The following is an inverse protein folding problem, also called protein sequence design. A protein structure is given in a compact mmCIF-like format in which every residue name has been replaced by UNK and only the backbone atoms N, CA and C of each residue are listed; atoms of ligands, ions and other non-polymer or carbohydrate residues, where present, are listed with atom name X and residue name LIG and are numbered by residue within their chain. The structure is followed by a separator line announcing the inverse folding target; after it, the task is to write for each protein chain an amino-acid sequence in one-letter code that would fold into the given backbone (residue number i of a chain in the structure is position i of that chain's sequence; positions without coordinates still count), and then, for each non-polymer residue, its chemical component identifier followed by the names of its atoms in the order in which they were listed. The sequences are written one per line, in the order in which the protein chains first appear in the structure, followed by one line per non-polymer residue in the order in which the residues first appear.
data_IF_328476259802
#
_entry.id   IF_328476259802
#
_cell.length_a   1.000
_cell.length_b   1.000
_cell.length_c   1.000
_cell.angle_alpha   90.00
_cell.angle_beta   90.00
_cell.angle_gamma   90.00
#
_symmetry.space_group_name_H-M   'P 1'
#
loop_
_entity.id
_entity.type
_entity.pdbx_description
1 polymer ?
#
# COMPACT_ATOMS: atom_id res chain seq x y z
N UNK A 1 -1.45 20.76 3.88
CA UNK A 1 -2.00 21.03 2.27
C UNK A 1 -2.88 20.06 1.33
N UNK A 2 -3.42 20.50 0.92
CA UNK A 2 -4.32 19.25 0.14
C UNK A 2 -3.44 19.36 -0.99
N UNK A 3 -3.08 18.29 -1.61
CA UNK A 3 -2.47 18.29 -3.19
C UNK A 3 -3.76 18.69 -4.32
N UNK A 4 -4.86 18.34 -3.98
CA UNK A 4 -6.04 18.60 -4.77
C UNK A 4 -7.04 19.67 -4.53
N UNK A 5 -7.66 20.68 -5.46
CA UNK A 5 -8.65 21.46 -4.60
C UNK A 5 -9.20 20.73 -4.06
N UNK A 6 -10.18 21.02 -2.82
CA UNK A 6 -11.67 20.60 -3.07
C UNK A 6 -12.85 20.31 -3.46
N UNK A 7 -12.62 21.53 -4.47
CA UNK A 7 -13.86 21.40 -5.66
C UNK A 7 -13.67 20.96 -7.49
N UNK A 8 -12.28 20.81 -6.98
CA UNK A 8 -11.43 20.29 -7.90
C UNK A 8 -11.91 18.56 -9.05
N UNK A 9 -12.72 19.08 -10.48
CA UNK A 9 -12.64 17.91 -10.85
C UNK A 9 -11.23 16.95 -11.15
N UNK A 10 -11.52 15.60 -11.01
CA UNK A 10 -10.43 14.39 -11.31
C UNK A 10 -11.48 13.53 -11.90
N UNK A 11 -10.31 13.60 -13.17
CA UNK A 11 -10.56 12.46 -14.19
C UNK A 11 -9.94 10.98 -14.13
N UNK A 12 -10.53 10.08 -13.48
CA UNK A 12 -10.18 8.62 -13.72
C UNK A 12 -11.06 7.49 -14.06
N UNK A 13 -10.18 6.40 -13.47
CA UNK A 13 -10.92 4.75 -14.16
C UNK A 13 -12.14 4.63 -12.99
N UNK A 14 -12.97 3.65 -13.45
CA UNK A 14 -14.43 3.45 -12.63
C UNK A 14 -13.55 2.73 -10.77
N UNK A 15 -12.95 1.65 -11.20
CA UNK A 15 -12.55 1.42 -9.83
C UNK A 15 -12.10 2.37 -8.95
N UNK A 16 -10.57 3.39 -9.41
CA UNK A 16 -10.30 4.37 -8.40
C UNK A 16 -10.75 5.82 -8.13
N UNK A 17 -12.12 5.60 -8.86
CA UNK A 17 -12.99 6.95 -8.98
C UNK A 17 -14.10 6.40 -8.01
N UNK A 18 -14.55 5.35 -8.06
CA UNK A 18 -16.09 4.64 -7.06
C UNK A 18 -15.38 4.96 -5.48
N UNK A 19 -14.20 4.50 -5.63
CA UNK A 19 -13.19 5.06 -4.33
C UNK A 19 -12.99 6.20 -3.78
N UNK A 20 -12.79 6.75 -4.71
CA UNK A 20 -12.85 8.61 -3.96
C UNK A 20 -14.44 9.26 -4.19
N UNK A 21 -14.96 8.65 -4.60
CA UNK A 21 -16.67 8.90 -4.84
C UNK A 21 -17.19 8.67 -3.39
N UNK A 22 -16.59 7.63 -2.65
CA UNK A 22 -17.50 6.94 -1.50
C UNK A 22 -16.29 8.37 -0.51
N UNK A 23 -15.40 8.08 -0.41
CA UNK A 23 -14.77 8.60 0.79
C UNK A 23 -14.66 9.76 0.65
N UNK A 24 -14.72 10.44 -0.78
CA UNK A 24 -14.53 12.45 -0.94
C UNK A 24 -15.86 13.13 -1.62
N UNK A 25 -15.69 14.09 -0.88
CA UNK A 25 -16.52 15.42 -2.02
C UNK A 25 -16.24 15.71 -3.51
N UNK A 26 -15.09 14.83 -4.21
CA UNK A 26 -14.80 15.57 -4.85
C UNK A 26 -15.45 15.30 -6.26
N UNK A 27 -15.50 15.96 -7.31
CA UNK A 27 -16.12 15.59 -8.65
C UNK A 27 -15.58 14.86 -9.42
N UNK A 28 -15.87 13.63 -9.58
CA UNK A 28 -15.70 12.66 -10.83
C UNK A 28 -15.61 12.49 -11.79
N UNK A 29 -14.94 12.59 -12.52
CA UNK A 29 -15.31 12.13 -14.20
C UNK A 29 -15.06 10.87 -14.54
N UNK A 30 -16.08 10.47 -14.35
CA UNK A 30 -15.90 8.39 -14.05
C UNK A 30 -16.31 7.91 -15.64
N UNK A 31 -14.90 6.84 -15.72
CA UNK A 31 -15.28 5.97 -17.17
C UNK A 31 -15.99 4.85 -16.53
N UNK A 32 -17.29 4.61 -16.68
CA UNK A 32 -17.83 3.86 -17.15
C UNK A 32 -17.65 1.93 -17.59
N UNK A 33 -17.18 0.95 -17.13
CA UNK A 33 -16.41 0.29 -17.67
C UNK A 33 -17.49 -1.03 -18.25
N UNK A 34 -18.79 -0.79 -18.51
CA UNK A 34 -19.35 -2.03 -18.93
C UNK A 34 -21.01 -1.54 -19.02
N UNK A 35 -21.55 -0.34 -18.44
CA UNK A 35 -22.81 -0.19 -18.61
C UNK A 35 -23.69 0.57 -19.57
N UNK A 36 -22.94 1.08 -20.50
CA UNK A 36 -23.56 1.62 -21.59
C UNK A 36 -22.93 1.47 -23.10
N UNK A 37 -23.27 1.79 -24.19
CA UNK A 37 -22.47 1.99 -25.03
C UNK A 37 -22.23 3.48 -25.54
N UNK A 38 -23.27 4.22 -25.40
CA UNK A 38 -23.20 5.68 -25.62
C UNK A 38 -22.35 5.83 -24.44
N UNK A 39 -22.21 5.90 -22.84
CA UNK A 39 -21.60 6.52 -21.89
C UNK A 39 -20.23 5.55 -22.29
N UNK A 40 -19.99 4.83 -23.02
CA UNK A 40 -18.72 4.36 -23.09
C UNK A 40 -17.74 5.36 -23.91
N UNK A 41 -18.78 5.51 -25.31
CA UNK A 41 -17.97 6.13 -26.52
C UNK A 41 -17.75 7.94 -25.64
N UNK A 42 -18.25 8.33 -24.79
CA UNK A 42 -18.03 9.83 -23.95
C UNK A 42 -16.69 9.57 -23.45
N UNK A 43 -16.35 8.99 -22.82
CA UNK A 43 -15.47 8.34 -21.94
C UNK A 43 -14.33 7.22 -22.31
N UNK A 44 -14.46 7.10 -23.86
CA UNK A 44 -13.23 6.55 -24.47
C UNK A 44 -11.93 6.63 -24.71
N UNK A 45 -11.83 8.12 -24.74
CA UNK A 45 -10.60 8.80 -24.83
C UNK A 45 -9.67 7.90 -23.53
N UNK A 46 -10.42 8.44 -22.37
CA UNK A 46 -9.13 7.85 -21.29
C UNK A 46 -8.88 6.40 -21.60
N UNK A 47 -9.21 5.70 -21.93
CA UNK A 47 -8.04 4.28 -22.44
C UNK A 47 -7.07 4.68 -23.50
N UNK A 48 -7.01 5.85 -23.97
CA UNK A 48 -5.83 6.84 -24.51
C UNK A 48 -4.63 6.39 -23.32
N UNK A 49 -4.99 6.60 -21.88
CA UNK A 49 -4.17 7.02 -21.08
C UNK A 49 -3.02 5.63 -21.30
N UNK A 50 -3.22 4.46 -21.95
CA UNK A 50 -2.33 3.36 -22.12
C UNK A 50 -1.72 3.33 -23.22
N UNK A 51 -2.17 4.29 -24.24
CA UNK A 51 -1.85 4.04 -25.47
C UNK A 51 -0.60 5.25 -25.89
N UNK A 52 -0.95 5.78 -27.16
CA UNK A 52 0.06 6.47 -27.84
C UNK A 52 -0.41 8.04 -28.09
N UNK A 53 -1.36 8.92 -27.09
CA UNK A 53 -2.03 10.14 -27.84
C UNK A 53 -0.99 11.15 -27.66
N UNK A 54 -1.25 12.30 -28.62
CA UNK A 54 -0.37 13.72 -28.36
C UNK A 54 -0.67 14.33 -27.06
N UNK A 55 0.54 14.72 -26.17
CA UNK A 55 -0.33 14.87 -24.88
C UNK A 55 -0.56 16.04 -24.56
N UNK A 56 -0.41 17.51 -25.84
CA UNK A 56 -0.98 18.31 -25.82
C UNK A 56 -2.83 18.76 -26.13
N UNK A 57 -2.76 17.33 -27.25
CA UNK A 57 -4.02 17.45 -27.63
C UNK A 57 -4.58 16.34 -26.47
N UNK A 58 -4.37 15.85 -25.46
CA UNK A 58 -4.97 14.73 -24.23
C UNK A 58 -5.08 16.06 -23.13
N UNK A 59 -4.32 16.97 -22.93
CA UNK A 59 -4.14 17.65 -21.91
C UNK A 59 -5.69 18.64 -22.23
N UNK A 60 -6.12 19.03 -23.83
CA UNK A 60 -6.99 19.78 -24.03
C UNK A 60 -8.01 19.42 -24.38
N UNK A 61 -8.32 17.96 -24.44
CA UNK A 61 -9.51 17.25 -23.94
C UNK A 61 -10.00 17.09 -22.84
N UNK A 62 -8.81 16.71 -21.70
CA UNK A 62 -9.03 17.20 -20.30
C UNK A 62 -9.62 18.39 -20.03
N UNK A 63 -9.48 19.45 -20.38
CA UNK A 63 -9.68 20.77 -20.16
C UNK A 63 -10.60 21.49 -20.55
N UNK A 64 -11.02 21.18 -22.01
CA UNK A 64 -12.07 22.19 -23.05
C UNK A 64 -13.44 20.81 -22.76
N UNK A 65 -13.35 19.78 -22.83
CA UNK A 65 -14.74 18.91 -23.14
C UNK A 65 -14.81 18.59 -21.28
N UNK A 66 -14.11 17.90 -20.56
CA UNK A 66 -14.06 17.77 -19.39
C UNK A 66 -14.09 18.42 -18.52
N UNK A 67 -13.51 19.42 -18.46
CA UNK A 67 -13.19 20.53 -17.56
C UNK A 67 -12.13 20.51 -16.11
N UNK A 68 -11.36 19.13 -16.69
CA UNK A 68 -10.89 18.73 -15.61
C UNK A 68 -8.85 19.18 -15.66
N UNK A 69 -8.42 19.91 -14.38
CA UNK A 69 -7.24 19.91 -14.65
C UNK A 69 -6.71 18.47 -14.36
N UNK A 70 -6.77 17.49 -13.70
CA UNK A 70 -6.11 16.55 -12.88
C UNK A 70 -6.77 15.24 -13.30
N UNK A 71 -6.23 14.42 -13.96
CA UNK A 71 -5.53 13.07 -14.05
C UNK A 71 -5.24 11.94 -13.00
N UNK A 72 -6.12 10.95 -13.24
CA UNK A 72 -5.96 10.02 -11.84
C UNK A 72 -5.21 8.79 -12.68
N UNK A 73 -4.51 8.05 -12.97
CA UNK A 73 -4.24 7.67 -13.57
C UNK A 73 -3.67 5.98 -12.48
N UNK A 74 -4.43 4.28 -12.31
CA UNK A 74 -3.64 3.92 -11.94
C UNK A 74 -2.90 2.72 -12.38
N UNK A 75 -2.10 2.49 -11.44
CA UNK A 75 -0.78 2.02 -12.18
C UNK A 75 -0.88 0.80 -12.62
N UNK A 76 -1.88 0.20 -12.25
CA UNK A 76 -2.44 -1.31 -13.07
C UNK A 76 -2.48 -1.23 -14.65
N UNK A 77 -2.96 0.24 -15.03
CA UNK A 77 -3.24 0.55 -16.16
C UNK A 77 -1.63 1.24 -17.36
N UNK A 78 -0.91 0.69 -16.17
CA UNK A 78 0.70 1.00 -16.68
C UNK A 78 1.53 -0.36 -16.51
N UNK A 79 0.83 -1.32 -15.89
CA UNK A 79 1.53 -2.73 -15.85
C UNK A 79 1.87 -3.23 -17.23
N UNK A 80 2.89 -3.52 -17.19
CA UNK A 80 3.70 -4.56 -18.22
C UNK A 80 4.08 -5.76 -17.65
N UNK A 81 3.26 -7.12 -17.72
CA UNK A 81 3.65 -8.41 -16.63
C UNK A 81 4.83 -9.17 -17.41
N UNK A 82 5.57 -9.52 -16.74
CA UNK A 82 6.70 -10.60 -17.31
C UNK A 82 6.70 -12.01 -17.68
N UNK A 83 6.57 -11.58 -18.77
CA UNK A 83 6.16 -12.73 -20.20
C UNK A 83 4.90 -13.41 -20.27
N UNK A 84 4.70 -13.93 -21.59
CA UNK A 84 3.66 -14.24 -22.07
C UNK A 84 2.11 -14.54 -21.26
N UNK A 85 2.02 -13.47 -20.89
CA UNK A 85 0.43 -12.43 -20.46
C UNK A 85 0.10 -11.73 -21.24
N UNK A 86 -1.09 -11.69 -21.74
CA UNK A 86 -2.19 -10.21 -22.05
C UNK A 86 -1.29 -9.17 -21.35
N UNK A 87 -1.10 -8.42 -21.59
CA UNK A 87 -0.92 -6.87 -20.67
C UNK A 87 -1.78 -5.93 -20.87
N UNK A 88 -2.09 -5.32 -19.94
CA UNK A 88 -3.49 -3.87 -20.64
C UNK A 88 -2.58 -3.15 -21.47
N UNK A 89 -1.37 -2.92 -21.96
CA UNK A 89 -0.93 -2.25 -22.92
C UNK A 89 -1.68 -3.52 -24.32
N UNK A 90 -1.55 -4.74 -24.26
CA UNK A 90 -1.85 -5.37 -25.21
C UNK A 90 -3.98 -5.24 -25.35
N UNK A 91 -4.39 -5.43 -24.17
CA UNK A 91 -5.96 -5.08 -24.58
C UNK A 91 -6.22 -3.75 -25.11
N UNK A 92 -5.08 -2.57 -24.40
CA UNK A 92 -5.78 -1.64 -25.07
C UNK A 92 -5.41 -1.17 -26.50
N UNK A 93 -4.15 -2.03 -27.15
CA UNK A 93 -4.17 -1.96 -28.39
C UNK A 93 -5.36 -2.20 -29.18
N UNK A 94 -5.61 -3.27 -28.85
CA UNK A 94 -6.78 -4.30 -29.31
C UNK A 94 -8.64 -3.98 -29.30
N UNK A 95 -8.69 -3.20 -28.06
CA UNK A 95 -10.07 -3.21 -27.44
C UNK A 95 -10.50 -1.77 -27.43
N UNK A 96 -9.75 -0.75 -26.64
CA UNK A 96 -10.03 0.36 -26.02
C UNK A 96 -10.15 1.81 -26.29
N UNK A 97 -8.94 2.23 -27.15
CA UNK A 97 -8.98 3.37 -27.92
C UNK A 97 -8.07 3.04 -29.51
N UNK A 98 -9.14 2.94 -30.68
CA UNK A 98 -9.15 3.22 -31.94
C UNK A 98 -7.86 4.29 -32.24
N UNK A 99 -8.21 5.58 -31.95
CA UNK A 99 -7.93 6.72 -31.69
C UNK A 99 -6.65 7.30 -31.67
N UNK A 100 -5.53 6.81 -30.79
CA UNK A 100 -4.14 6.51 -30.43
C UNK A 100 -3.46 5.78 -30.61
N UNK A 101 -3.46 4.75 -32.04
CA UNK A 101 -2.46 3.85 -31.99
C UNK A 101 -0.95 3.94 -31.34
N UNK A 102 -0.28 2.99 -31.07
CA UNK A 102 0.94 2.91 -30.55
C UNK A 102 1.66 1.93 -31.56
N UNK A 103 2.61 2.63 -32.31
CA UNK A 103 3.37 1.25 -33.09
C UNK A 103 3.82 0.53 -32.31
N UNK A 104 4.26 -0.84 -32.64
CA UNK A 104 3.97 -1.76 -31.87
C UNK A 104 6.19 -1.79 -31.40
N UNK A 105 7.29 -0.92 -31.76
CA UNK A 105 8.36 -0.93 -31.43
C UNK A 105 8.12 0.16 -30.32
N UNK A 106 7.25 0.67 -29.80
CA UNK A 106 7.19 1.17 -28.57
C UNK A 106 7.17 0.76 -27.27
N UNK A 107 8.32 0.69 -26.56
CA UNK A 107 8.39 0.00 -25.27
C UNK A 107 7.12 0.63 -24.62
N UNK A 108 6.49 -0.54 -23.40
CA UNK A 108 5.64 -0.25 -22.40
C UNK A 108 5.98 1.04 -21.77
N UNK A 109 7.17 1.69 -21.84
CA UNK A 109 7.54 2.68 -20.66
C UNK A 109 7.71 3.92 -21.03
N UNK A 110 7.41 4.04 -22.66
CA UNK A 110 7.55 5.01 -23.22
C UNK A 110 6.41 5.64 -23.94
N UNK A 111 4.95 4.58 -23.58
CA UNK A 111 3.46 4.68 -23.57
C UNK A 111 3.39 5.69 -22.84
N UNK A 112 2.13 6.48 -22.71
CA UNK A 112 1.60 8.18 -22.19
C UNK A 112 1.51 7.64 -20.54
N UNK A 113 0.96 6.67 -20.26
CA UNK A 113 0.85 6.34 -19.16
C UNK A 113 2.19 6.83 -17.92
N UNK A 114 3.36 5.89 -18.30
CA UNK A 114 4.91 6.08 -17.81
C UNK A 114 5.38 7.37 -18.62
N UNK A 115 5.24 8.01 -19.64
CA UNK A 115 6.42 9.27 -20.24
C UNK A 115 5.68 10.11 -19.94
N UNK A 116 4.18 10.00 -18.78
CA UNK A 116 3.97 11.52 -18.22
C UNK A 116 4.23 11.73 -17.01
N UNK A 117 4.90 10.72 -15.94
CA UNK A 117 4.99 10.52 -14.90
C UNK A 117 6.42 10.97 -14.63
N UNK A 118 7.55 10.75 -15.78
CA UNK A 118 8.75 10.18 -15.75
C UNK A 118 9.20 12.01 -16.21
N UNK A 119 8.91 12.54 -17.54
CA UNK A 119 8.69 13.73 -18.15
C UNK A 119 8.06 14.13 -19.36
N UNK A 120 7.22 14.80 -19.26
CA UNK A 120 5.77 15.51 -20.37
C UNK A 120 5.73 16.86 -20.25
N UNK A 121 5.55 17.44 -21.27
CA UNK A 121 5.51 18.75 -21.81
C UNK A 121 4.11 19.72 -21.08
N UNK A 122 3.21 18.50 -21.19
CA UNK A 122 1.58 19.45 -20.83
C UNK A 122 1.14 18.80 -19.81
N UNK A 123 1.93 17.88 -18.50
CA UNK A 123 1.81 17.49 -17.23
C UNK A 123 2.72 17.79 -16.33
N UNK A 124 2.41 17.54 -15.34
CA UNK A 124 3.28 17.82 -14.04
C UNK A 124 2.81 16.56 -13.24
N UNK A 125 3.81 15.51 -12.69
CA UNK A 125 3.20 14.63 -11.37
C UNK A 125 3.38 15.57 -10.20
N UNK A 126 2.16 15.28 -9.89
CA UNK A 126 1.61 15.91 -8.80
C UNK A 126 1.62 14.76 -7.28
N UNK A 127 1.45 13.63 -7.43
CA UNK A 127 1.22 12.91 -6.50
C UNK A 127 1.80 11.44 -7.26
N UNK A 128 2.13 10.61 -5.78
CA UNK A 128 2.25 9.02 -7.07
C UNK A 128 3.01 8.15 -5.16
N UNK A 129 2.27 6.84 -5.18
CA UNK A 129 2.19 6.14 -4.06
C UNK A 129 2.48 4.38 -5.13
N UNK A 130 2.34 3.96 -4.53
CA UNK A 130 2.68 2.50 -5.20
C UNK A 130 1.19 1.73 -5.86
N UNK A 131 0.09 2.73 -5.72
CA UNK A 131 -1.25 1.95 -6.31
C UNK A 131 -1.67 3.29 -7.42
N UNK A 132 -0.98 4.24 -7.52
CA UNK A 132 -1.86 5.75 -8.23
C UNK A 132 -0.93 6.37 -8.36
N UNK A 133 -1.25 7.61 -9.66
CA UNK A 133 -0.67 8.83 -10.01
C UNK A 133 -1.69 9.77 -10.15
N UNK A 134 -1.05 11.08 -9.62
CA UNK A 134 -2.05 11.58 -9.95
C UNK A 134 -1.24 13.41 -11.17
N UNK A 135 -1.69 13.57 -12.20
CA UNK A 135 -1.17 14.22 -12.72
C UNK A 135 -1.77 15.70 -13.12
N UNK A 136 -1.45 16.87 -13.32
CA UNK A 136 -1.75 18.25 -13.21
C UNK A 136 -1.93 18.57 -15.11
N UNK A 137 -2.42 18.92 -15.63
CA UNK A 137 -2.44 19.73 -16.74
C UNK A 137 -1.29 20.70 -16.40
N UNK A 138 -0.27 21.21 -17.20
CA UNK A 138 0.37 22.05 -17.07
C UNK A 138 -0.13 23.21 -17.79
N UNK A 139 0.22 24.79 -16.84
CA UNK A 139 -0.75 25.77 -17.51
C UNK A 139 -0.31 26.87 -18.76
N UNK A 140 -0.85 26.69 -19.94
CA UNK A 140 0.13 27.35 -21.05
C UNK A 140 1.04 28.53 -20.44
N UNK A 141 2.23 28.36 -20.73
CA UNK A 141 2.97 29.58 -20.45
C UNK A 141 2.60 31.38 -21.34
N UNK A 142 2.27 31.73 -20.11
CA UNK A 142 1.79 33.04 -20.22
C UNK A 142 0.00 33.48 -19.95
N UNK A 143 -0.76 32.60 -19.57
CA UNK A 143 -2.00 32.64 -19.58
C UNK A 143 -2.27 32.69 -17.65
N UNK A 144 -2.26 33.30 -17.07
CA UNK A 144 -1.98 33.85 -15.37
C UNK A 144 -3.84 33.91 -15.67
N UNK A 145 -5.21 33.72 -16.23
CA UNK A 145 -6.35 33.73 -15.37
C UNK A 145 -6.64 33.32 -14.41
N UNK A 146 -6.06 34.41 -13.16
CA UNK A 146 -7.31 34.13 -12.13
C UNK A 146 -8.48 34.32 -11.99
N UNK A 147 -9.15 33.01 -12.14
CA UNK A 147 -10.86 33.24 -12.65
C UNK A 147 -11.13 31.78 -12.78
N UNK A 148 -12.50 31.52 -11.52
CA UNK A 148 -13.38 30.33 -11.80
C UNK A 148 -13.61 29.62 -12.96
N UNK A 149 -12.99 28.40 -13.60
CA UNK A 149 -13.90 28.12 -14.72
C UNK A 149 -15.51 28.42 -14.50
N UNK A 150 -15.77 29.05 -15.42
CA UNK A 150 -17.32 29.02 -15.31
C UNK A 150 -17.60 27.90 -16.62
N UNK A 151 -18.62 27.25 -15.96
CA UNK A 151 -18.97 25.89 -16.66
C UNK A 151 -19.20 25.91 -17.67
N UNK A 152 -18.99 25.45 -18.61
CA UNK A 152 -19.19 25.98 -20.40
C UNK A 152 -20.21 24.82 -20.28
N UNK A 153 -21.22 25.90 -21.06
CA UNK A 153 -22.39 25.41 -21.79
C UNK A 153 -22.39 24.09 -22.65
N UNK A 154 -23.15 23.67 -22.79
CA UNK A 154 -23.47 21.87 -23.39
C UNK A 154 -23.13 22.04 -24.66
N UNK A 155 -23.17 23.20 -25.18
CA UNK A 155 -23.37 23.71 -27.11
C UNK A 155 -21.47 23.53 -27.29
N UNK A 156 -20.83 24.80 -26.55
CA UNK A 156 -19.25 25.33 -26.60
C UNK A 156 -18.46 23.80 -25.98
N UNK A 157 -19.17 23.13 -25.22
CA UNK A 157 -18.41 21.89 -25.09
C UNK A 157 -18.46 20.98 -26.25
N UNK A 158 -19.47 20.61 -26.91
CA UNK A 158 -19.43 20.18 -28.57
C UNK A 158 -19.30 20.40 -29.50
N UNK A 159 -18.78 21.53 -29.54
CA UNK A 159 -18.23 22.36 -30.78
C UNK A 159 -16.65 22.63 -30.41
N UNK A 160 -15.89 22.50 -28.55
CA UNK A 160 -15.00 21.94 -28.43
C UNK A 160 -14.69 20.60 -29.00
N UNK A 161 -15.25 19.73 -28.40
CA UNK A 161 -15.48 18.31 -29.23
C UNK A 161 -15.14 18.30 -30.34
N UNK A 162 -15.67 18.67 -31.33
CA UNK A 162 -15.44 18.60 -32.66
C UNK A 162 -14.55 18.96 -33.37
N UNK A 163 -14.13 20.34 -32.94
CA UNK A 163 -12.77 21.04 -33.20
C UNK A 163 -11.45 19.99 -32.94
N UNK A 164 -11.33 18.77 -31.59
CA UNK A 164 -10.70 18.60 -31.43
C UNK A 164 -10.45 17.09 -32.19
N UNK A 165 -11.98 16.67 -32.36
CA UNK A 165 -11.90 15.11 -33.46
C UNK A 165 -10.94 15.62 -34.51
N UNK A 166 -11.56 16.84 -34.98
CA UNK A 166 -10.79 17.47 -36.36
C UNK A 166 -9.31 17.90 -36.76
N UNK A 167 -8.99 17.92 -35.38
CA UNK A 167 -7.47 17.80 -34.96
C UNK A 167 -7.05 16.66 -35.09
N UNK A 168 -7.73 15.87 -34.52
CA UNK A 168 -7.07 14.38 -34.41
C UNK A 168 -7.19 13.57 -36.34
N UNK A 169 -7.98 14.12 -36.98
CA UNK A 169 -7.74 14.12 -38.12
C UNK A 169 -6.70 14.10 -39.04
N UNK A 170 -6.08 15.44 -38.79
CA UNK A 170 -5.23 16.32 -39.35
C UNK A 170 -3.81 16.01 -39.07
N UNK A 171 -3.70 14.95 -37.25
CA UNK A 171 -2.72 15.19 -36.71
C UNK A 171 -1.72 14.19 -37.19
N UNK A 172 -0.47 15.04 -37.38
CA UNK A 172 0.76 13.86 -37.79
C UNK A 172 1.15 13.15 -37.16
N UNK A 173 0.90 11.70 -37.65
CA UNK A 173 0.61 10.52 -36.91
C UNK A 173 2.48 9.85 -36.83
N UNK A 174 3.04 10.65 -38.22
CA UNK A 174 4.54 10.09 -38.18
C UNK A 174 4.94 11.08 -37.01
N UNK A 175 5.11 12.46 -36.90
CA UNK A 175 5.42 12.99 -35.96
C UNK A 175 5.20 12.50 -34.21
N UNK A 176 3.88 12.78 -33.88
CA UNK A 176 2.98 11.87 -33.11
C UNK A 176 3.97 10.63 -32.81
N UNK A 177 4.10 9.53 -33.35
CA UNK A 177 5.33 8.48 -33.26
C UNK A 177 6.02 8.66 -32.70
N UNK A 178 7.24 9.34 -33.31
CA UNK A 178 8.39 9.73 -33.27
C UNK A 178 8.56 10.05 -31.73
N UNK A 179 8.00 10.96 -31.19
CA UNK A 179 8.00 11.37 -30.08
C UNK A 179 7.81 10.68 -28.66
N UNK A 180 7.23 9.14 -28.99
CA UNK A 180 7.12 8.04 -28.14
C UNK A 180 8.54 6.89 -28.43
N UNK A 181 8.71 6.75 -29.54
CA UNK A 181 9.65 6.06 -30.44
C UNK A 181 10.98 6.96 -30.00
N UNK A 182 11.48 7.91 -29.45
CA UNK A 182 12.64 8.80 -29.42
C UNK A 182 12.59 8.93 -28.10
N UNK A 183 11.73 8.40 -27.10
CA UNK A 183 11.47 8.74 -25.67
C UNK A 183 12.59 7.58 -25.09
N UNK A 184 13.61 8.51 -24.33
CA UNK A 184 14.34 7.47 -23.89
C UNK A 184 14.14 7.62 -22.25
N UNK A 185 13.11 6.81 -21.89
CA UNK A 185 13.03 6.11 -20.45
C UNK A 185 13.88 5.28 -19.60
N UNK A 186 14.76 4.61 -20.49
CA UNK A 186 15.94 4.03 -19.59
C UNK A 186 16.91 4.96 -19.04
N UNK A 187 17.15 5.94 -19.27
CA UNK A 187 18.17 7.21 -18.70
C UNK A 187 17.16 8.18 -18.23
N UNK A 188 15.93 8.19 -18.33
CA UNK A 188 15.10 8.57 -17.11
C UNK A 188 14.82 8.00 -16.21
N UNK A 189 14.95 6.30 -15.56
CA UNK A 189 14.53 5.97 -14.66
C UNK A 189 15.91 5.13 -14.26
N UNK A 190 17.38 5.57 -14.96
CA UNK A 190 18.19 5.38 -14.10
C UNK A 190 18.93 6.15 -13.17
N UNK A 191 18.64 7.43 -12.74
CA UNK A 191 18.04 8.63 -11.67
C UNK A 191 17.22 8.77 -11.04
N UNK A 192 17.51 9.61 -10.17
CA UNK A 192 15.99 10.27 -9.63
C UNK A 192 15.70 11.43 -10.23
N UNK A 193 16.48 12.10 -11.14
CA UNK A 193 15.94 13.35 -11.54
C UNK A 193 14.67 13.64 -12.49
N UNK A 194 14.16 13.07 -12.52
CA UNK A 194 12.48 12.65 -13.38
C UNK A 194 11.86 12.78 -12.57
N UNK A 195 12.17 12.40 -11.49
CA UNK A 195 10.95 12.04 -10.14
C UNK A 195 11.70 13.40 -9.13
N UNK A 196 12.92 14.05 -9.08
CA UNK A 196 12.82 15.30 -8.44
C UNK A 196 11.51 16.19 -8.04
N UNK A 197 11.33 16.64 -9.18
CA UNK A 197 10.14 17.95 -8.61
C UNK A 197 8.84 17.25 -7.91
N UNK A 198 8.47 15.90 -8.04
CA UNK A 198 7.46 15.38 -6.93
C UNK A 198 8.12 15.03 -5.98
N UNK A 199 9.44 14.66 -5.73
CA UNK A 199 10.07 14.02 -3.99
C UNK A 199 9.59 15.59 -3.41
N UNK A 200 10.42 16.21 -4.40
CA UNK A 200 10.50 18.18 -3.31
C UNK A 200 9.41 18.90 -3.10
N UNK A 201 8.27 18.78 -4.00
CA UNK A 201 6.49 18.36 -3.63
C UNK A 201 6.40 17.87 -2.50
N UNK A 202 6.62 16.47 -2.85
CA UNK A 202 6.31 15.33 -1.69
C UNK A 202 6.64 15.91 -0.27
N UNK A 203 7.77 15.87 -0.12
CA UNK A 203 8.64 15.76 1.43
C UNK A 203 7.93 17.37 1.92
N UNK A 204 7.08 18.74 1.18
CA UNK A 204 6.43 19.64 1.87
C UNK A 204 5.19 19.75 2.00
N UNK A 205 4.24 18.65 1.25
CA UNK A 205 3.21 18.87 1.16
C UNK A 205 2.56 17.64 1.47
N UNK A 206 3.24 16.14 1.87
CA UNK A 206 2.35 15.14 2.38
C UNK A 206 3.37 14.59 3.49
N UNK A 207 2.57 13.96 4.49
CA UNK A 207 3.24 13.90 5.86
C UNK A 207 3.42 12.08 5.71
N UNK A 208 2.63 11.31 4.13
CA UNK A 208 3.44 9.81 3.78
C UNK A 208 4.55 9.62 2.95
N UNK A 209 5.16 10.93 2.59
CA UNK A 209 5.83 11.31 1.43
C UNK A 209 6.86 10.06 1.12
N UNK A 210 7.87 9.72 2.08
CA UNK A 210 8.58 8.56 2.59
C UNK A 210 8.37 7.13 2.33
N UNK A 211 7.25 7.25 3.16
CA UNK A 211 5.42 5.53 2.57
C UNK A 211 5.30 5.46 1.07
N UNK A 212 5.16 6.59 0.32
CA UNK A 212 4.52 6.66 -0.74
C UNK A 212 5.75 6.79 -1.87
N UNK A 213 7.50 7.22 -1.31
CA UNK A 213 8.49 6.94 -1.89
C UNK A 213 8.50 5.25 -2.05
N UNK A 214 8.61 4.46 -1.23
CA UNK A 214 8.83 3.11 -1.04
C UNK A 214 8.25 2.16 -2.18
N UNK A 215 6.67 2.38 -1.11
CA UNK A 215 5.33 1.53 -2.39
C UNK A 215 5.84 2.21 -3.67
N UNK A 216 5.85 3.12 -4.53
CA UNK A 216 6.50 3.57 -5.16
C UNK A 216 7.58 2.53 -6.11
N UNK A 217 9.17 3.06 -4.91
CA UNK A 217 9.93 2.01 -5.21
C UNK A 217 9.96 0.19 -5.46
N UNK A 218 9.08 -0.69 -4.44
CA UNK A 218 8.57 -1.91 -4.31
C UNK A 218 7.79 -1.87 -6.02
N UNK A 219 6.51 -1.00 -6.51
CA UNK A 219 6.46 -1.59 -7.89
C UNK A 219 7.35 -1.22 -8.83
N UNK A 220 7.79 -0.29 -8.85
CA UNK A 220 9.21 -0.28 -9.70
C UNK A 220 9.89 -1.51 -10.01
N UNK A 221 10.28 -2.28 -8.80
CA UNK A 221 10.51 -3.60 -9.18
C UNK A 221 9.69 -4.76 -9.72
N UNK A 222 8.58 -5.30 -8.46
CA UNK A 222 7.73 -6.05 -8.82
C UNK A 222 7.02 -5.99 -10.26
N UNK A 223 6.27 -4.72 -10.93
CA UNK A 223 5.80 -4.69 -11.86
C UNK A 223 6.52 -4.51 -13.11
N UNK A 224 7.77 -4.00 -12.74
CA UNK A 224 8.58 -3.81 -13.99
C UNK A 224 9.73 -3.92 -14.15
N UNK A 225 10.90 -4.75 -12.84
CA UNK A 225 11.93 -5.15 -12.97
C UNK A 225 13.29 -4.31 -12.80
N UNK A 226 12.44 -2.78 -12.83
CA UNK A 226 13.56 -1.92 -12.05
C UNK A 226 14.24 -1.70 -10.70
N UNK A 227 14.95 -2.89 -10.64
CA UNK A 227 15.67 -3.11 -9.71
C UNK A 227 16.78 -1.82 -8.97
N UNK A 228 17.54 -1.51 -9.76
CA UNK A 228 18.43 0.17 -9.80
C UNK A 228 17.51 0.84 -9.15
N UNK A 229 16.31 1.82 -10.46
CA UNK A 229 15.59 2.51 -9.79
C UNK A 229 14.99 2.77 -8.44
N UNK A 230 14.43 1.30 -8.14
CA UNK A 230 13.89 0.98 -6.98
C UNK A 230 14.30 1.12 -5.81
N UNK A 231 15.94 0.43 -5.69
CA UNK A 231 17.09 1.11 -4.75
C UNK A 231 17.34 2.39 -4.51
N UNK A 232 17.73 2.94 -5.57
CA UNK A 232 17.89 4.81 -5.78
C UNK A 232 16.54 5.13 -4.50
N UNK A 233 15.22 5.16 -5.25
CA UNK A 233 14.27 5.69 -4.42
C UNK A 233 13.95 5.26 -2.99
N UNK A 234 14.34 3.59 -2.45
CA UNK A 234 14.46 3.44 -1.09
C UNK A 234 15.53 4.27 -0.43
N UNK A 235 16.69 4.13 -1.07
CA UNK A 235 18.20 4.84 -0.26
C UNK A 235 17.40 6.15 0.31
N UNK A 236 17.21 6.81 -1.44
CA UNK A 236 16.44 8.49 -0.81
C UNK A 236 14.96 8.78 -0.05
N UNK A 237 14.71 7.80 0.38
CA UNK A 237 13.40 7.84 1.28
C UNK A 237 14.14 7.93 2.33
N UNK A 238 15.01 6.69 3.02
CA UNK A 238 15.54 6.92 4.24
C UNK A 238 16.52 7.95 4.41
N UNK A 239 17.11 8.07 3.22
CA UNK A 239 18.21 9.64 3.84
C UNK A 239 17.49 11.11 3.52
N UNK A 240 15.90 11.08 3.55
CA UNK A 240 15.21 12.26 3.45
C UNK A 240 14.23 12.05 4.70
N UNK A 241 13.89 11.09 5.30
CA UNK A 241 13.46 10.57 6.47
C UNK A 241 13.96 9.73 7.39
N UNK A 242 15.47 9.93 7.85
CA UNK A 242 16.35 8.94 8.74
C UNK A 242 15.99 8.90 10.46
N UNK A 243 14.36 9.29 10.55
CA UNK A 243 14.08 9.47 11.67
C UNK A 243 12.11 8.48 11.73
N UNK A 244 11.81 8.37 10.58
CA UNK A 244 10.59 8.04 10.61
C UNK A 244 10.33 6.38 10.57
N UNK A 245 9.77 6.00 11.85
CA UNK A 245 9.08 4.77 12.33
C UNK A 245 9.14 3.86 10.97
N UNK A 246 8.19 3.98 10.04
CA UNK A 246 7.87 3.54 8.53
C UNK A 246 8.50 3.29 8.00
N UNK A 247 9.22 4.15 7.76
CA UNK A 247 9.89 4.38 6.32
C UNK A 247 11.61 3.21 6.75
N UNK A 248 12.25 4.14 7.75
CA UNK A 248 12.96 3.04 7.99
C UNK A 248 12.64 1.07 8.85
N UNK A 249 11.39 1.04 9.02
CA UNK A 249 10.99 -0.21 9.12
C UNK A 249 10.78 -1.28 7.63
N UNK A 250 9.96 -0.07 6.68
CA UNK A 250 10.01 -0.58 5.24
C UNK A 250 11.22 -0.96 4.62
N UNK A 251 12.27 -0.28 4.63
CA UNK A 251 13.69 -0.47 4.34
C UNK A 251 13.88 -1.45 4.79
N UNK A 252 14.13 -1.67 6.13
CA UNK A 252 14.34 -2.70 6.52
C UNK A 252 13.78 -4.01 6.20
N UNK A 253 12.51 -4.18 5.47
CA UNK A 253 11.60 -5.46 4.71
C UNK A 253 12.55 -5.05 3.36
N UNK A 254 12.47 -4.06 2.55
CA UNK A 254 12.88 -4.48 1.79
C UNK A 254 14.56 -4.95 1.25
N UNK A 255 15.32 -4.69 2.36
CA UNK A 255 16.61 -5.36 2.49
C UNK A 255 16.59 -6.98 2.88
N UNK A 256 15.80 -7.00 3.66
CA UNK A 256 15.04 -8.90 4.01
C UNK A 256 14.90 -9.68 2.87
N UNK A 257 13.88 -9.06 2.38
CA UNK A 257 12.98 -9.97 1.22
C UNK A 257 13.73 -9.30 -0.34
N UNK A 258 13.77 -8.22 -0.24
CA UNK A 258 14.18 -8.34 -1.84
C UNK A 258 15.46 -8.26 -2.45
N UNK A 259 16.16 -7.52 -1.17
CA UNK A 259 17.84 -7.63 -1.27
C UNK A 259 18.69 -9.22 -1.24
N UNK A 260 17.78 -9.66 0.06
CA UNK A 260 18.49 -10.71 0.66
C UNK A 260 19.50 -10.18 1.55
N UNK A 261 19.55 -9.11 2.05
CA UNK A 261 20.94 -8.47 2.83
C UNK A 261 20.15 -8.72 4.16
N UNK A 262 20.09 -9.60 5.29
CA UNK A 262 19.33 -9.40 6.60
C UNK A 262 19.99 -9.08 7.32
N UNK A 263 21.40 -8.99 7.31
CA UNK A 263 22.62 -8.42 7.99
C UNK A 263 22.42 -6.52 8.29
N UNK A 264 22.40 -6.16 7.03
CA UNK A 264 21.82 -4.65 7.01
C UNK A 264 20.36 -4.23 7.86
N UNK A 265 19.76 -5.16 6.85
CA UNK A 265 18.02 -5.59 7.48
C UNK A 265 18.04 -5.21 8.61
N UNK A 266 18.80 -5.68 9.39
CA UNK A 266 18.15 -5.69 11.19
C UNK A 266 18.90 -4.21 12.08
N UNK A 267 19.45 -3.73 11.23
CA UNK A 267 19.54 -2.31 11.75
C UNK A 267 18.47 -1.83 11.72
N UNK A 268 18.11 -1.73 10.19
CA UNK A 268 16.77 -1.06 9.88
C UNK A 268 15.61 -1.03 10.80
N UNK A 269 15.19 -2.71 10.60
CA UNK A 269 14.10 -3.17 11.57
C UNK A 269 14.17 -2.63 13.30
N UNK A 270 15.75 -2.58 13.41
CA UNK A 270 15.36 -2.44 14.86
C UNK A 270 15.53 -1.04 15.11
N UNK A 271 15.63 -0.27 13.92
CA UNK A 271 15.74 1.72 14.30
C UNK A 271 14.31 1.94 13.98
N UNK A 272 13.32 0.88 13.06
CA UNK A 272 11.99 1.26 12.37
C UNK A 272 11.68 1.07 14.16
N UNK A 273 11.61 -0.18 14.76
CA UNK A 273 10.48 -0.18 16.05
C UNK A 273 10.66 0.68 16.99
N UNK A 274 12.27 1.34 17.08
CA UNK A 274 12.73 1.87 18.31
C UNK A 274 11.84 3.42 18.15
N UNK A 275 12.26 3.86 17.18
CA UNK A 275 11.12 4.93 16.94
C UNK A 275 9.37 4.79 17.07
N UNK A 276 9.12 3.88 17.34
CA UNK A 276 7.81 3.37 17.10
C UNK A 276 7.14 2.35 18.42
N UNK A 277 7.44 2.94 19.75
CA UNK A 277 7.93 1.74 20.53
C UNK A 277 6.01 1.44 20.68
N UNK A 278 5.33 1.94 20.24
CA UNK A 278 3.71 1.52 20.61
C UNK A 278 3.04 0.50 19.40
N UNK A 279 4.00 0.18 18.81
CA UNK A 279 3.56 -0.77 17.33
C UNK A 279 4.14 -2.28 17.66
N UNK A 280 3.47 -3.02 18.41
CA UNK A 280 3.05 -4.33 18.71
C UNK A 280 3.35 -5.01 17.40
N UNK A 281 2.77 -4.47 16.04
CA UNK A 281 3.53 -4.95 14.98
C UNK A 281 4.91 -4.96 14.54
N UNK A 282 5.33 -3.80 14.90
CA UNK A 282 6.80 -3.83 14.74
C UNK A 282 7.78 -4.28 15.23
N UNK A 283 7.32 -4.48 16.58
CA UNK A 283 8.23 -5.44 18.01
C UNK A 283 8.17 -6.52 17.46
N UNK A 284 6.83 -7.17 16.90
CA UNK A 284 6.61 -8.13 17.28
C UNK A 284 7.25 -9.24 15.78
N UNK A 285 7.18 -8.18 14.68
CA UNK A 285 7.55 -8.59 13.49
C UNK A 285 8.88 -8.82 13.01
N UNK A 286 10.24 -7.45 14.01
CA UNK A 286 11.74 -7.82 14.33
C UNK A 286 11.63 -8.66 14.81
N UNK A 287 11.47 -9.15 16.31
CA UNK A 287 11.79 -10.30 16.82
C UNK A 287 11.50 -11.24 15.96
N UNK A 288 10.47 -11.69 15.36
CA UNK A 288 10.51 -12.89 14.27
C UNK A 288 11.70 -12.84 13.33
N UNK A 289 11.82 -11.40 12.62
CA UNK A 289 12.96 -11.10 11.56
C UNK A 289 14.07 -12.41 12.07
N UNK A 290 14.53 -12.04 14.05
CA UNK A 290 15.67 -11.89 14.64
C UNK A 290 15.62 -13.67 14.58
N UNK A 291 14.61 -13.80 15.13
CA UNK A 291 13.98 -15.50 15.24
C UNK A 291 14.53 -16.21 14.04
N UNK A 292 14.19 -16.16 12.64
CA UNK A 292 14.43 -16.91 11.20
C UNK A 292 15.64 -16.61 10.81
N UNK A 293 15.61 -15.40 10.41
CA UNK A 293 16.57 -14.92 9.33
C UNK A 293 18.09 -14.75 10.48
N UNK A 294 18.19 -14.03 11.14
CA UNK A 294 19.58 -13.96 12.16
C UNK A 294 19.52 -15.25 13.12
N UNK A 295 18.73 -15.56 13.74
CA UNK A 295 19.36 -16.64 14.82
C UNK A 295 18.50 -16.26 15.87
N UNK A 296 17.69 -17.94 16.47
CA UNK A 296 17.48 -17.56 17.81
C UNK A 296 18.14 -17.25 18.85
N UNK A 297 18.59 -16.99 18.86
CA UNK A 297 19.60 -16.65 20.20
C UNK A 297 19.77 -14.91 20.50
N UNK A 298 19.94 -14.46 19.03
CA UNK A 298 19.75 -12.88 18.99
C UNK A 298 18.21 -13.04 19.11
N UNK A 299 17.08 -13.30 18.58
CA UNK A 299 15.96 -12.88 19.51
C UNK A 299 15.69 -13.18 20.98
N UNK A 300 16.42 -14.03 21.19
CA UNK A 300 16.63 -14.30 23.05
C UNK A 300 17.13 -13.27 23.75
N UNK A 301 17.99 -12.84 23.53
CA UNK A 301 18.83 -11.25 24.12
C UNK A 301 17.75 -10.37 23.60
N UNK A 302 16.92 -9.97 22.65
CA UNK A 302 15.93 -9.13 22.55
C UNK A 302 14.18 -9.14 23.04
N UNK A 303 14.34 -10.29 24.04
CA UNK A 303 13.14 -10.70 24.70
C UNK A 303 12.60 -9.72 25.25
N UNK A 304 13.13 -8.84 25.89
CA UNK A 304 12.84 -7.68 26.78
C UNK A 304 11.66 -6.88 26.36
N UNK A 305 11.99 -6.58 24.72
CA UNK A 305 11.27 -5.91 23.71
C UNK A 305 9.86 -6.36 23.75
N UNK A 306 9.34 -7.89 24.12
CA UNK A 306 8.45 -8.76 23.90
C UNK A 306 7.72 -8.29 25.55
N UNK A 307 8.12 -7.88 26.43
CA UNK A 307 7.88 -7.73 27.85
C UNK A 307 7.34 -6.56 27.58
N UNK A 308 7.69 -5.30 27.07
CA UNK A 308 6.81 -3.87 27.15
C UNK A 308 6.01 -4.02 26.55
N UNK A 309 5.42 -5.11 25.83
CA UNK A 309 4.08 -5.24 25.23
C UNK A 309 2.97 -4.77 26.12
N UNK A 310 3.68 -5.29 27.43
CA UNK A 310 2.44 -5.56 28.72
C UNK A 310 1.81 -3.88 29.12
N UNK A 311 3.00 -2.99 29.00
CA UNK A 311 2.54 -1.24 29.04
C UNK A 311 1.64 -1.04 27.95
N UNK A 312 1.75 -1.37 26.97
CA UNK A 312 0.73 -1.34 25.63
C UNK A 312 -0.58 -1.60 25.76
N UNK A 313 -0.47 -3.12 26.72
CA UNK A 313 -2.03 -3.47 26.57
C UNK A 313 -2.96 -2.74 27.71
N UNK A 314 -1.92 -1.87 28.86
CA UNK A 314 -2.36 -0.44 29.43
C UNK A 314 -2.73 0.39 28.77
N UNK A 315 -2.18 0.83 27.95
CA UNK A 315 -2.12 2.22 26.95
C UNK A 315 -2.95 2.33 26.33
N UNK A 316 -3.22 1.05 25.47
CA UNK A 316 -4.78 1.22 24.20
C UNK A 316 -5.98 0.90 24.78
N UNK A 317 -6.55 1.08 23.93
CA UNK A 317 -7.95 0.94 24.21
C UNK A 317 -8.59 -0.53 23.64
N UNK A 318 -9.35 -0.84 23.80
CA UNK A 318 -9.84 -2.31 22.81
C UNK A 318 -9.87 -1.88 21.33
N UNK A 319 -10.76 -0.78 21.08
CA UNK A 319 -10.39 -0.47 19.72
C UNK A 319 -9.01 -0.86 18.76
N UNK A 320 -8.41 -0.14 19.32
CA UNK A 320 -6.52 0.26 19.06
C UNK A 320 -6.15 -0.87 18.99
N UNK A 321 -6.55 -2.06 20.05
CA UNK A 321 -5.98 -3.64 20.40
C UNK A 321 -6.31 -4.04 19.42
N UNK A 322 -7.39 -4.02 18.81
CA UNK A 322 -8.36 -4.99 18.02
C UNK A 322 -7.47 -5.40 16.50
N UNK A 323 -7.35 -4.11 16.01
CA UNK A 323 -5.98 -4.62 14.93
C UNK A 323 -5.17 -5.11 15.12
N UNK A 324 -4.47 -4.92 16.41
CA UNK A 324 -2.58 -5.62 16.73
C UNK A 324 -3.34 -7.17 17.59
N UNK A 325 -4.81 -7.54 17.53
CA UNK A 325 -5.14 -8.96 17.78
C UNK A 325 -4.28 -10.01 17.26
N UNK A 326 -4.19 -10.04 15.98
CA UNK A 326 -3.26 -11.55 15.05
C UNK A 326 -1.87 -11.30 16.06
N UNK A 327 -0.53 -10.00 16.07
CA UNK A 327 0.22 -9.37 15.95
C UNK A 327 0.71 -9.77 17.68
N UNK A 328 -0.02 -9.58 18.68
CA UNK A 328 -0.58 -10.04 19.93
C UNK A 328 -0.25 -11.42 20.51
N UNK A 329 -1.20 -12.69 19.63
CA UNK A 329 -1.40 -13.68 19.29
C UNK A 329 0.40 -14.25 18.88
N UNK A 330 0.75 -13.39 18.45
CA UNK A 330 2.06 -13.69 17.42
C UNK A 330 3.04 -13.86 18.59
N UNK A 331 3.23 -12.47 19.36
CA UNK A 331 3.94 -12.28 20.30
C UNK A 331 4.08 -13.05 21.88
N UNK A 332 2.79 -13.78 22.20
CA UNK A 332 2.79 -14.72 23.04
C UNK A 332 3.32 -16.62 22.55
N UNK A 333 3.32 -16.45 20.73
CA UNK A 333 3.72 -17.86 20.32
C UNK A 333 5.12 -17.61 20.54
N UNK A 334 5.64 -16.76 19.80
CA UNK A 334 7.24 -16.42 20.01
C UNK A 334 7.24 -16.31 21.03
N UNK A 335 7.06 -15.70 22.36
CA UNK A 335 7.64 -15.74 24.06
C UNK A 335 7.86 -17.11 23.66
N UNK A 336 6.76 -17.40 23.97
CA UNK A 336 7.03 -19.19 24.46
C UNK A 336 8.07 -20.11 23.99
N UNK A 337 8.13 -19.60 22.52
CA UNK A 337 9.23 -20.45 21.48
C UNK A 337 11.02 -19.98 21.99
N UNK A 338 10.62 -18.67 22.88
CA UNK A 338 11.98 -18.43 23.63
C UNK A 338 11.84 -18.55 24.95
N UNK A 339 11.34 -18.68 25.33
CA UNK A 339 11.44 -18.97 26.95
C UNK A 339 11.55 -20.42 26.95
N UNK A 340 11.14 -21.75 25.89
CA UNK A 340 11.20 -22.93 25.62
C UNK A 340 12.52 -23.55 25.55
N UNK A 341 12.90 -22.40 24.94
CA UNK A 341 14.71 -22.15 24.13
C UNK A 341 15.47 -21.96 25.44
N UNK A 342 14.99 -20.94 26.59
CA UNK A 342 16.07 -20.55 27.26
C UNK A 342 16.05 -21.83 28.45
N UNK A 343 14.63 -22.04 28.70
CA UNK A 343 14.64 -23.39 29.66
C UNK A 343 15.46 -24.51 29.51
N UNK A 344 16.10 -24.95 28.14
CA UNK A 344 16.34 -26.00 27.38
C UNK A 344 17.64 -25.48 27.83
N UNK A 345 18.07 -24.63 27.69
CA UNK A 345 19.63 -24.10 27.85
C UNK A 345 20.04 -24.28 29.05
N UNK A 346 19.01 -24.07 30.31
CA UNK A 346 19.52 -24.42 31.52
C UNK A 346 19.03 -22.43 32.44
N UNK A 347 18.27 -21.90 31.64
CA UNK A 347 17.88 -20.82 32.40
C UNK A 347 16.77 -21.20 33.47
N UNK A 348 16.12 -22.38 33.56
CA UNK A 348 15.59 -22.17 34.64
C UNK A 348 16.00 -22.28 35.97
N UNK A 349 17.31 -22.93 35.86
CA UNK A 349 18.22 -22.85 37.26
C UNK A 349 19.01 -21.76 37.12
N UNK A 350 19.39 -20.90 36.24
CA UNK A 350 20.27 -19.89 36.97
C UNK A 350 19.51 -18.37 36.87
N UNK A 351 18.12 -18.48 35.80
CA UNK A 351 17.92 -17.15 35.78
C UNK A 351 16.34 -17.35 36.19
N UNK A 352 15.45 -18.55 37.62
CA UNK A 352 14.42 -18.60 37.50
C UNK A 352 13.37 -17.69 37.63
N UNK A 353 13.56 -15.90 38.00
CA UNK A 353 12.25 -15.04 38.20
C UNK A 353 12.38 -14.45 37.40
N UNK A 354 14.01 -14.58 36.04
CA UNK A 354 13.19 -13.66 34.88
C UNK A 354 12.31 -14.80 34.00
N UNK A 355 12.32 -15.90 33.61
CA UNK A 355 11.74 -16.95 33.45
C UNK A 355 10.19 -16.53 33.70
N UNK A 356 10.34 -16.94 35.19
CA UNK A 356 8.90 -16.65 35.66
C UNK A 356 8.26 -15.37 35.36
N UNK A 357 8.92 -14.49 34.99
CA UNK A 357 8.07 -13.31 34.50
C UNK A 357 8.03 -13.31 33.17
N UNK A 358 8.52 -13.25 32.41
CA UNK A 358 8.44 -14.16 30.68
C UNK A 358 7.25 -14.69 30.79
N UNK A 359 7.16 -15.99 31.21
CA UNK A 359 5.22 -16.56 31.30
C UNK A 359 4.48 -15.94 31.68
N UNK A 360 4.87 -14.95 32.93
CA UNK A 360 3.90 -14.22 33.26
C UNK A 360 3.24 -13.15 32.15
N UNK A 361 4.08 -12.59 31.52
CA UNK A 361 3.86 -11.48 30.43
C UNK A 361 3.43 -12.70 29.04
N UNK A 362 3.99 -13.68 29.18
CA UNK A 362 2.92 -14.21 27.74
C UNK A 362 2.23 -14.83 28.04
N UNK A 363 1.09 -15.01 29.07
CA UNK A 363 0.14 -15.84 29.66
C UNK A 363 -0.73 -14.18 29.38
N UNK A 364 -0.64 -13.42 29.85
CA UNK A 364 -1.21 -11.95 29.93
C UNK A 364 -1.52 -11.54 28.30
N UNK A 365 -0.27 -11.54 27.60
CA UNK A 365 -0.27 -11.53 25.92
C UNK A 365 -1.67 -12.31 25.15
N UNK A 366 -1.49 -13.02 25.70
CA UNK A 366 -2.46 -14.97 25.39
C UNK A 366 -3.66 -14.30 25.44
N UNK A 367 -3.91 -14.29 26.75
CA UNK A 367 -5.28 -13.75 27.24
C UNK A 367 -5.97 -12.96 26.74
N UNK A 368 -5.24 -11.59 26.51
CA UNK A 368 -5.60 -11.06 25.88
C UNK A 368 -5.97 -11.02 24.31
N UNK A 369 -5.25 -11.34 23.67
CA UNK A 369 -5.59 -12.11 22.30
C UNK A 369 -6.54 -12.21 22.20
N UNK A 370 -6.38 -13.32 22.86
CA UNK A 370 -8.32 -14.37 22.56
C UNK A 370 -9.49 -13.36 23.29
N UNK A 371 -9.21 -12.62 24.16
CA UNK A 371 -10.35 -11.76 24.29
C UNK A 371 -10.66 -10.73 23.35
N UNK A 372 -10.08 -10.03 22.62
CA UNK A 372 -9.91 -9.32 21.50
C UNK A 372 -10.59 -9.86 20.11
N UNK A 373 -10.11 -11.06 19.92
CA UNK A 373 -10.49 -12.09 18.92
C UNK A 373 -10.10 -13.38 19.06
N UNK A 374 -11.39 -13.98 19.74
CA UNK A 374 -10.93 -15.48 19.51
C UNK A 374 -11.18 -16.37 18.28
N UNK A 375 -11.71 -15.97 17.18
CA UNK A 375 -11.59 -16.52 15.58
C UNK A 375 -10.62 -15.94 14.83
N UNK A 376 -9.49 -15.12 15.75
CA UNK A 376 -8.76 -14.71 14.79
C UNK A 376 -7.08 -16.15 14.66
N UNK A 377 -6.89 -16.25 13.15
CA UNK A 377 -6.58 -17.30 12.76
C UNK A 377 -5.42 -17.86 13.62
N UNK A 378 -4.44 -17.14 13.75
CA UNK A 378 -3.38 -17.90 14.79
C UNK A 378 -3.41 -17.54 16.24
N UNK A 379 -4.84 -17.30 16.95
CA UNK A 379 -5.65 -17.86 18.38
C UNK A 379 -6.02 -19.25 17.62
N UNK A 380 -6.83 -19.17 17.07
CA UNK A 380 -7.28 -20.90 16.55
C UNK A 380 -6.05 -22.00 16.61
N UNK A 381 -5.35 -21.23 16.23
CA UNK A 381 -3.60 -22.43 15.75
C UNK A 381 -3.21 -22.34 16.86
N UNK A 382 -2.50 -21.83 17.50
CA UNK A 382 -2.13 -21.49 18.68
C UNK A 382 -2.75 -21.80 20.20
N UNK A 383 -4.03 -22.30 20.22
CA UNK A 383 -5.00 -22.80 21.15
C UNK A 383 -4.52 -23.93 21.77
N UNK A 384 -4.21 -25.11 20.82
CA UNK A 384 -3.95 -26.07 21.93
C UNK A 384 -2.77 -25.91 22.25
N UNK A 385 -1.52 -25.48 22.39
CA UNK A 385 -0.12 -24.77 22.48
C UNK A 385 -0.50 -24.45 24.08
N UNK A 386 -1.20 -23.52 24.19
CA UNK A 386 -1.45 -22.65 25.42
C UNK A 386 -2.28 -23.05 26.31
N UNK A 387 -3.64 -23.64 25.55
CA UNK A 387 -4.82 -24.29 26.64
C UNK A 387 -4.95 -25.84 26.57
N UNK A 388 -4.16 -26.25 26.11
CA UNK A 388 -4.02 -27.99 26.47
C UNK A 388 -5.22 -28.51 25.90
N UNK A 389 -6.01 -28.36 24.86
CA UNK A 389 -7.46 -28.55 24.27
C UNK A 389 -7.57 -28.05 23.00
N UNK A 390 -8.32 -28.29 22.43
CA UNK A 390 -9.16 -27.76 20.98
C UNK A 390 -9.80 -26.64 21.19
N UNK A 391 -10.14 -25.43 20.38
CA UNK A 391 -11.38 -24.82 20.42
C UNK A 391 -12.37 -24.95 19.92
N UNK A 392 -13.14 -25.35 21.35
CA UNK A 392 -14.64 -25.86 20.51
C UNK A 392 -15.54 -24.99 20.05
N UNK A 393 -16.57 -25.00 19.16
CA UNK A 393 -17.63 -24.30 18.88
C UNK A 393 -18.76 -23.25 19.91
N UNK A 394 -19.01 -24.46 20.84
CA UNK A 394 -19.34 -23.62 21.50
C UNK A 394 -18.89 -22.67 22.49
N UNK A 395 -17.15 -22.82 22.77
CA UNK A 395 -16.50 -21.65 23.64
C UNK A 395 -16.44 -20.27 22.91
N UNK A 396 -16.91 -21.05 21.44
CA UNK A 396 -16.80 -19.36 20.58
C UNK A 396 -17.82 -18.50 20.25
N UNK A 397 -19.15 -19.36 20.56
CA UNK A 397 -20.54 -18.82 20.66
C UNK A 397 -20.30 -18.52 22.33
N UNK A 398 -19.76 -19.10 23.00
CA UNK A 398 -19.91 -18.73 24.55
C UNK A 398 -19.02 -17.24 24.37
N UNK A 399 -17.96 -16.75 23.92
CA UNK A 399 -17.00 -15.78 23.59
C UNK A 399 -17.75 -14.46 22.91
N UNK A 400 -18.31 -15.01 22.03
CA UNK A 400 -19.32 -13.91 20.79
C UNK A 400 -20.91 -13.13 21.78
N UNK A 401 -21.12 -13.96 22.63
CA UNK A 401 -22.37 -13.43 23.54
C UNK A 401 -21.75 -12.51 24.74
N UNK A 402 -20.83 -13.45 25.75
CA UNK A 402 -20.37 -12.97 27.31
C UNK A 402 -19.05 -12.80 27.02
N UNK A 403 -17.88 -12.66 26.18
CA UNK A 403 -16.70 -12.39 26.19
C UNK A 403 -15.85 -13.25 26.84
N UNK A 404 -14.54 -13.34 27.06
CA UNK A 404 -13.89 -14.24 28.06
C UNK A 404 -13.94 -13.74 29.20
N UNK A 405 -14.65 -13.90 30.04
CA UNK A 405 -14.96 -13.89 31.16
C UNK A 405 -14.15 -14.56 32.48
N UNK A 406 -12.84 -14.08 33.23
CA UNK A 406 -12.07 -15.45 33.75
C UNK A 406 -13.07 -15.30 34.82
N UNK A 407 -14.19 -15.34 35.18
CA UNK A 407 -15.36 -15.28 36.24
C UNK A 407 -16.00 -17.03 35.83
N UNK A 408 -17.06 -16.58 34.54
CA UNK A 408 -17.43 -17.57 33.58
C UNK A 408 -16.77 -18.68 33.03
N UNK A 409 -15.38 -18.34 32.95
CA UNK A 409 -14.48 -19.33 32.96
C UNK A 409 -14.23 -20.79 33.70
N UNK A 410 -14.08 -20.03 34.75
CA UNK A 410 -13.69 -21.14 36.01
C UNK A 410 -15.00 -21.30 35.97
N UNK A 411 -16.42 -20.69 36.28
CA UNK A 411 -18.01 -21.66 36.44
C UNK A 411 -18.04 -22.31 35.49
N UNK A 412 -18.06 -22.46 34.16
CA UNK A 412 -18.26 -23.72 33.33
C UNK A 412 -17.03 -24.63 33.24
N UNK A 413 -15.75 -24.40 33.66
CA UNK A 413 -15.12 -25.75 33.94
C UNK A 413 -15.25 -26.32 34.99
N UNK A 414 -15.99 -25.98 36.21
CA UNK A 414 -16.57 -26.38 37.77
C UNK A 414 -17.68 -27.00 37.10
N UNK A 415 -18.32 -26.58 36.01
CA UNK A 415 -19.76 -27.42 35.72
C UNK A 415 -19.79 -28.31 34.74
N UNK A 416 -18.81 -28.34 33.79
CA UNK A 416 -18.19 -29.04 33.42
C UNK A 416 -17.49 -30.24 33.57
N UNK A 417 -16.76 -30.40 35.01
CA UNK A 417 -16.31 -30.87 36.10
C UNK A 417 -17.17 -32.28 36.75
N UNK A 418 -18.71 -31.17 36.90
CA UNK A 418 -20.02 -31.85 37.58
C UNK A 418 -20.57 -32.41 36.79
N UNK A 419 -20.29 -32.16 35.54
CA UNK A 419 -21.40 -32.65 34.46
C UNK A 419 -20.65 -34.41 34.33
N UNK A 420 -19.64 -34.29 33.77
CA UNK A 420 -18.54 -35.46 33.48
C UNK A 420 -18.87 -36.52 34.84
N UNK A 421 -19.04 -35.62 36.09
CA UNK A 421 -19.08 -37.05 37.13
C UNK A 421 -20.29 -37.44 37.56
N UNK A 422 -21.56 -36.24 37.37
CA UNK A 422 -22.49 -37.06 37.39
C UNK A 422 -23.08 -38.11 35.63
N UNK A 423 -22.35 -38.16 35.27
CA UNK A 423 -22.40 -39.05 33.75
C UNK A 423 -21.44 -40.40 33.90
N UNK A 424 -20.63 -40.30 34.95
CA UNK A 424 -20.25 -41.71 35.73
C UNK A 424 -20.24 -41.74 37.04
N UNK A 425 -21.49 -41.87 37.07
CA UNK A 425 -22.26 -42.20 38.18
C UNK A 425 -23.56 -42.97 38.14
#
# INVERSE_FOLDING_TARGET
KTNVPPDAAILGDMPSSSTLRAATQLRLVIHPQFEQAEMRKRVQFLYGASACPPEELYASLMQRVYETDYLLINNFRCAAAKQNKVTVFGVADLVEEKSFPCPRAVESFSRFCFKTQLSSASFDLLYRNGVYAVLKVKEPRGTRAEGKAATRSQSDRKEAEKQLKESLRVLDIQKKNEAYLSFDWKSKVSTLEALDPWIQRCITDDERCGRNMQEFAQELMDLYGLKVTSRLLQEKSVSLFPDHSDVLFGHGVFLDFDMGNSKDAATYYERGADKDPLSVAKTVQFLLFLDQAIGRSRAVESVNRLLHLEDILEKKTNAELLDDATNLCKAALLLKQLVDTQVKQGASRDTPHAIQEQERVMQRIWDRSKELNIQNECVVEGWAYFENSRLTTARRIQHFFFGESRFLSRVIRAVSLFINTLLLS
#
